data_IF_592504796808
#
_entry.id   IF_592504796808
#
_cell.length_a   1.000
_cell.length_b   1.000
_cell.length_c   1.000
_cell.angle_alpha   90.00
_cell.angle_beta   90.00
_cell.angle_gamma   90.00
#
_symmetry.space_group_name_H-M   'P 1'
#
loop_
_entity.id
_entity.type
_entity.pdbx_description
1 polymer ?
#
# COMPACT_ATOMS: atom_id res chain seq x y z
N UNK A 1 -5.79 45.39 -11.68
CA UNK A 1 -4.91 44.79 -10.65
C UNK A 1 -4.51 43.58 -11.18
N UNK A 2 -3.74 42.73 -9.94
CA UNK A 2 -2.67 41.25 -10.67
C UNK A 2 -3.76 40.30 -9.52
N UNK A 3 -4.29 39.14 -10.12
CA UNK A 3 -4.62 38.39 -9.32
C UNK A 3 -3.40 37.20 -9.02
N UNK A 4 -3.48 36.97 -7.87
CA UNK A 4 -2.58 36.39 -7.15
C UNK A 4 -2.69 35.06 -6.64
N UNK A 5 -2.29 33.61 -7.14
CA UNK A 5 -3.04 32.36 -7.20
C UNK A 5 -1.81 31.69 -6.95
N UNK A 6 -1.58 30.40 -6.29
CA UNK A 6 -0.82 29.12 -6.57
C UNK A 6 -1.41 28.56 -7.64
N UNK A 7 -0.43 28.08 -8.86
CA UNK A 7 -0.27 27.32 -9.49
C UNK A 7 -0.98 26.25 -9.39
N UNK A 8 -1.76 24.87 -9.18
CA UNK A 8 -2.39 23.56 -8.53
C UNK A 8 -1.22 22.74 -9.08
N UNK A 9 -0.31 22.70 -9.94
CA UNK A 9 0.25 21.49 -10.64
C UNK A 9 1.81 21.79 -9.71
N UNK A 10 2.39 22.70 -9.54
CA UNK A 10 3.66 23.08 -9.08
C UNK A 10 4.06 24.18 -8.05
N UNK A 11 2.78 24.50 -7.37
CA UNK A 11 3.09 25.82 -6.07
C UNK A 11 3.55 26.98 -5.97
N UNK A 12 4.36 27.04 -7.20
CA UNK A 12 4.42 28.42 -7.42
C UNK A 12 3.28 29.70 -7.60
N UNK A 13 3.51 30.38 -6.64
CA UNK A 13 2.85 31.53 -6.51
C UNK A 13 2.45 32.72 -7.58
N UNK A 14 1.58 32.46 -8.56
CA UNK A 14 1.80 33.43 -10.00
C UNK A 14 0.88 34.54 -9.81
N UNK A 15 1.26 35.71 -10.27
CA UNK A 15 0.78 37.07 -10.51
C UNK A 15 0.99 37.27 -12.24
N UNK A 16 -1.01 37.33 -12.24
CA UNK A 16 -1.14 37.63 -13.44
C UNK A 16 -2.04 39.10 -13.79
N UNK A 17 -2.46 39.46 -14.78
CA UNK A 17 -3.00 40.35 -14.86
C UNK A 17 -4.51 40.16 -14.62
N UNK A 18 -5.53 40.81 -14.56
CA UNK A 18 -6.86 40.85 -14.21
C UNK A 18 -7.57 40.50 -15.28
N UNK A 19 -7.04 41.01 -16.44
CA UNK A 19 -7.08 40.60 -18.27
C UNK A 19 -7.70 39.16 -18.66
N UNK A 20 -6.30 38.49 -17.85
CA UNK A 20 -6.16 37.02 -17.71
C UNK A 20 -7.01 36.27 -16.72
N UNK A 21 -7.83 36.85 -16.33
CA UNK A 21 -8.86 35.87 -15.41
C UNK A 21 -10.14 35.16 -16.42
N UNK A 22 -9.98 34.09 -16.16
CA UNK A 22 -11.15 32.96 -16.69
C UNK A 22 -10.62 32.74 -17.88
N UNK A 23 -8.75 33.09 -18.69
CA UNK A 23 -8.43 32.76 -19.27
C UNK A 23 -7.60 31.93 -19.26
N UNK A 24 -7.50 30.62 -20.23
CA UNK A 24 -5.85 29.47 -20.13
C UNK A 24 -4.98 30.04 -20.57
N UNK A 25 -3.50 29.94 -19.67
CA UNK A 25 -1.95 30.29 -19.95
C UNK A 25 -1.63 29.68 -19.33
N UNK A 26 0.01 29.67 -19.71
CA UNK A 26 1.32 28.62 -18.72
C UNK A 26 1.59 29.19 -17.75
N UNK A 27 2.05 28.01 -17.05
CA UNK A 27 2.77 28.19 -15.88
C UNK A 27 4.25 28.77 -16.25
N UNK A 28 4.78 29.99 -16.19
CA UNK A 28 6.17 30.15 -15.98
C UNK A 28 7.39 29.29 -15.51
N UNK A 29 6.54 28.69 -14.13
CA UNK A 29 7.86 27.65 -13.52
C UNK A 29 7.69 26.21 -13.78
N UNK A 30 6.82 25.58 -14.34
CA UNK A 30 6.57 24.12 -14.66
C UNK A 30 5.91 24.01 -16.42
N UNK A 31 5.36 25.01 -17.01
CA UNK A 31 5.12 25.27 -18.62
C UNK A 31 3.45 24.26 -18.54
N UNK A 32 3.26 23.63 -17.45
CA UNK A 32 1.86 23.57 -17.54
C UNK A 32 0.84 24.67 -17.40
N UNK A 33 -0.18 23.97 -18.67
CA UNK A 33 -1.25 24.80 -19.41
C UNK A 33 -2.40 24.86 -18.16
N UNK A 34 -2.72 25.96 -17.68
CA UNK A 34 -3.66 26.27 -16.48
C UNK A 34 -5.02 27.07 -16.34
N UNK A 35 -6.08 27.01 -16.20
CA UNK A 35 -7.09 28.34 -16.07
C UNK A 35 -6.46 29.44 -15.08
N UNK A 36 -6.72 30.61 -15.34
CA UNK A 36 -6.57 31.40 -14.04
C UNK A 36 -7.85 31.72 -13.51
N UNK A 37 -7.90 31.57 -11.95
CA UNK A 37 -9.32 31.92 -11.08
C UNK A 37 -9.98 33.14 -11.90
N UNK A 38 -11.09 33.42 -11.89
CA UNK A 38 -11.92 34.68 -11.92
C UNK A 38 -12.86 34.82 -10.86
N UNK A 39 -12.13 35.91 -9.85
CA UNK A 39 -13.07 36.09 -8.66
C UNK A 39 -13.86 37.03 -8.55
N UNK A 40 -14.64 37.79 -9.93
CA UNK A 40 -15.31 38.16 -10.25
C UNK A 40 -16.92 37.48 -10.58
N UNK A 41 -16.66 36.47 -10.48
CA UNK A 41 -17.69 35.24 -11.20
C UNK A 41 -18.62 35.41 -9.96
N UNK A 42 -18.35 34.99 -8.72
CA UNK A 42 -18.93 34.63 -7.29
C UNK A 42 -19.52 35.49 -7.00
N UNK A 43 -20.23 37.29 -7.78
CA UNK A 43 -21.11 37.71 -6.73
C UNK A 43 -22.83 37.90 -7.21
N UNK A 44 -23.22 37.16 -7.86
CA UNK A 44 -24.40 36.97 -8.33
C UNK A 44 -24.96 35.61 -7.48
N UNK A 45 -24.16 34.73 -6.71
CA UNK A 45 -25.45 33.52 -5.99
C UNK A 45 -25.89 33.60 -5.03
N UNK A 46 -25.06 34.26 -4.12
CA UNK A 46 -25.16 34.21 -2.89
C UNK A 46 -26.29 34.87 -2.06
N UNK A 47 -27.87 35.07 -2.58
CA UNK A 47 -28.52 35.88 -2.07
C UNK A 47 -29.90 35.12 -2.13
N UNK A 48 -29.96 34.30 -1.98
CA UNK A 48 -31.33 33.12 -2.34
C UNK A 48 -31.14 31.59 -2.19
N UNK A 49 -30.39 31.42 -0.12
CA UNK A 49 -30.74 30.11 0.09
C UNK A 49 -30.60 30.65 2.17
N UNK A 50 -31.01 31.13 2.50
CA UNK A 50 -31.03 31.63 3.84
C UNK A 50 -32.75 31.82 4.67
N UNK A 51 -33.23 30.53 4.55
CA UNK A 51 -34.51 30.38 4.84
C UNK A 51 -34.87 29.22 4.92
N UNK A 52 -35.49 28.64 5.77
CA UNK A 52 -36.14 26.98 5.83
C UNK A 52 -35.14 26.07 5.99
N UNK A 53 -34.96 25.30 7.16
CA UNK A 53 -35.89 25.21 8.17
C UNK A 53 -35.02 24.67 8.97
N UNK A 54 -35.53 24.87 10.19
CA UNK A 54 -35.44 24.42 11.62
C UNK A 54 -37.02 23.79 11.76
N UNK A 55 -37.33 22.61 12.10
CA UNK A 55 -38.37 22.22 13.64
C UNK A 55 -38.19 20.25 12.91
N UNK A 56 -37.60 19.59 13.71
CA UNK A 56 -38.35 18.46 14.38
C UNK A 56 -37.75 17.77 15.28
N UNK A 57 -38.06 18.20 16.70
CA UNK A 57 -37.52 17.16 18.12
C UNK A 57 -38.27 15.39 18.63
N UNK A 58 -37.42 15.22 19.11
CA UNK A 58 -37.59 13.83 20.01
C UNK A 58 -38.25 12.53 19.83
N UNK A 59 -37.62 11.23 20.21
CA UNK A 59 -38.06 10.63 21.02
C UNK A 59 -37.26 9.55 21.42
N UNK A 60 -36.91 9.17 22.62
CA UNK A 60 -36.52 8.37 23.34
C UNK A 60 -37.45 7.11 23.95
N UNK A 61 -37.24 6.29 24.10
CA UNK A 61 -36.99 5.73 25.82
C UNK A 61 -36.40 4.51 25.85
N UNK A 62 -36.16 4.24 26.92
CA UNK A 62 -34.93 3.87 27.99
C UNK A 62 -35.13 2.03 28.18
N UNK A 63 -34.04 1.61 28.94
CA UNK A 63 -34.01 -0.17 29.01
C UNK A 63 -34.33 -1.05 29.77
N UNK A 64 -33.98 -2.05 29.84
CA UNK A 64 -33.43 -3.03 30.77
C UNK A 64 -35.13 -3.98 31.16
N UNK A 65 -34.84 -5.19 31.95
CA UNK A 65 -33.99 -6.14 32.62
C UNK A 65 -33.96 -7.26 32.62
N UNK A 66 -32.63 -8.08 33.21
CA UNK A 66 -32.13 -9.19 33.05
C UNK A 66 -32.84 -10.16 33.58
N UNK A 67 -31.93 -11.53 33.65
CA UNK A 67 -32.71 -12.96 34.50
C UNK A 67 -31.05 -14.13 34.23
N UNK A 68 -30.62 -14.18 34.98
CA UNK A 68 -29.65 -15.37 34.80
C UNK A 68 -30.36 -17.03 34.59
N UNK A 69 -29.58 -17.86 34.42
CA UNK A 69 -30.31 -19.29 34.61
C UNK A 69 -28.79 -20.59 34.15
N UNK A 70 -28.35 -21.50 34.88
CA UNK A 70 -27.57 -22.13 34.41
C UNK A 70 -28.12 -23.28 34.32
N UNK A 71 -27.61 -24.35 33.39
CA UNK A 71 -27.24 -25.84 33.27
C UNK A 71 -28.25 -26.82 33.73
N UNK A 72 -28.15 -27.71 32.57
CA UNK A 72 -28.44 -29.53 33.22
C UNK A 72 -28.23 -30.03 31.70
N UNK A 73 -27.32 -31.56 32.08
CA UNK A 73 -27.89 -32.43 31.09
C UNK A 73 -29.17 -32.98 30.97
N UNK A 74 -29.73 -33.55 29.73
CA UNK A 74 -30.52 -34.55 29.59
C UNK A 74 -30.24 -35.89 28.76
N UNK A 75 -30.02 -36.59 30.03
CA UNK A 75 -30.23 -38.06 29.73
C UNK A 75 -31.88 -38.48 28.44
N UNK A 76 -31.63 -39.77 27.48
CA UNK A 76 -33.10 -39.92 27.31
C UNK A 76 -33.09 -41.48 28.30
N UNK A 77 -34.75 -41.97 28.36
CA UNK A 77 -34.81 -43.34 29.24
C UNK A 77 -34.80 -44.67 28.26
N UNK A 78 -35.38 -45.56 29.46
CA UNK A 78 -35.34 -46.85 28.81
C UNK A 78 -36.63 -47.40 28.82
N UNK A 79 -36.28 -48.57 28.34
CA UNK A 79 -37.54 -49.51 27.59
C UNK A 79 -36.99 -49.71 26.07
N UNK A 80 -37.52 -51.39 25.27
CA UNK A 80 -37.87 -52.22 26.14
C UNK A 80 -37.27 -53.51 25.61
N UNK A 81 -36.73 -54.76 26.48
CA UNK A 81 -36.47 -56.15 26.04
C UNK A 81 -37.75 -56.65 25.86
N UNK A 82 -37.60 -57.23 24.38
CA UNK A 82 -37.96 -58.32 24.34
C UNK A 82 -37.10 -60.04 23.07
N UNK A 83 -36.93 -60.76 23.97
CA UNK A 83 -35.96 -61.85 24.20
C UNK A 83 -37.15 -62.29 22.67
N UNK A 84 -35.54 -62.86 21.38
CA UNK A 84 -35.81 -63.75 20.16
C UNK A 84 -34.76 -64.40 19.70
N UNK A 85 -34.83 -65.76 20.33
CA UNK A 85 -34.12 -66.79 20.25
C UNK A 85 -32.39 -66.70 19.50
N UNK A 86 -31.61 -67.27 20.45
CA UNK A 86 -30.37 -68.09 20.24
C UNK A 86 -30.41 -69.13 19.11
N UNK A 87 -29.81 -68.69 17.96
CA UNK A 87 -29.71 -69.82 17.30
C UNK A 87 -28.00 -70.05 16.98
N UNK A 88 -26.93 -70.93 17.64
CA UNK A 88 -25.73 -70.92 17.23
C UNK A 88 -24.82 -70.92 15.85
N UNK A 89 -24.18 -69.78 15.65
CA UNK A 89 -23.58 -70.06 14.14
C UNK A 89 -21.98 -69.74 15.25
N UNK A 90 -21.16 -71.55 15.44
CA UNK A 90 -19.69 -71.55 15.66
C UNK A 90 -18.97 -71.14 15.15
N UNK A 91 -18.35 -70.06 14.22
CA UNK A 91 -17.34 -70.21 13.44
C UNK A 91 -16.17 -68.80 13.41
N UNK A 92 -14.99 -69.30 14.17
CA UNK A 92 -13.98 -68.83 13.85
C UNK A 92 -13.19 -67.36 13.15
N UNK A 93 -14.01 -66.36 13.85
CA UNK A 93 -13.68 -65.00 13.28
C UNK A 93 -13.17 -64.06 14.79
N UNK A 94 -13.28 -63.99 15.65
CA UNK A 94 -12.90 -63.84 17.13
C UNK A 94 -11.74 -63.39 17.63
N UNK A 95 -11.06 -64.68 17.20
CA UNK A 95 -9.08 -64.79 17.34
C UNK A 95 -8.62 -64.09 16.09
N UNK A 96 -8.86 -63.75 14.92
CA UNK A 96 -8.32 -62.68 13.76
C UNK A 96 -7.89 -61.41 14.32
N UNK A 97 -9.13 -61.19 14.87
CA UNK A 97 -9.32 -59.09 15.27
C UNK A 97 -8.37 -58.92 16.95
N UNK A 98 -7.75 -59.89 17.04
CA UNK A 98 -6.85 -59.40 17.85
C UNK A 98 -5.45 -59.64 17.64
N UNK A 99 -4.95 -59.25 16.38
CA UNK A 99 -3.89 -59.74 15.60
C UNK A 99 -2.87 -58.10 15.80
N UNK A 100 -2.52 -57.63 17.02
CA UNK A 100 -1.24 -56.64 17.99
C UNK A 100 -1.35 -55.37 16.36
N UNK A 101 -2.14 -54.49 17.12
CA UNK A 101 -1.90 -52.95 16.90
C UNK A 101 -0.77 -53.25 17.32
N UNK A 102 0.43 -53.41 16.87
CA UNK A 102 1.76 -53.04 17.20
C UNK A 102 1.83 -51.55 17.20
N UNK A 103 2.10 -50.29 18.10
CA UNK A 103 2.14 -49.21 17.50
C UNK A 103 3.30 -48.57 16.66
N UNK A 104 3.52 -48.12 15.89
CA UNK A 104 4.43 -47.75 15.49
C UNK A 104 5.03 -46.56 15.48
N UNK A 105 5.42 -46.48 17.02
CA UNK A 105 5.42 -45.23 17.60
C UNK A 105 7.31 -45.23 17.62
N UNK A 106 7.38 -46.14 17.36
CA UNK A 106 8.83 -46.42 16.85
C UNK A 106 9.51 -45.39 15.49
N UNK A 107 8.71 -45.90 14.51
CA UNK A 107 9.06 -45.91 13.57
C UNK A 107 8.38 -43.95 13.22
N UNK A 108 7.48 -43.83 13.89
CA UNK A 108 7.13 -42.02 13.91
C UNK A 108 8.11 -41.27 14.47
N UNK A 109 8.38 -41.64 15.89
CA UNK A 109 10.09 -40.89 16.40
C UNK A 109 11.17 -41.18 15.39
N UNK A 110 11.36 -42.03 14.69
CA UNK A 110 12.63 -42.34 14.09
C UNK A 110 12.49 -41.44 12.91
N UNK A 111 10.89 -40.89 12.27
CA UNK A 111 10.93 -39.70 10.86
C UNK A 111 10.64 -38.60 11.88
N UNK A 112 10.43 -38.49 12.87
CA UNK A 112 10.01 -36.99 13.40
C UNK A 112 11.65 -36.38 13.82
N UNK A 113 12.40 -37.84 13.89
CA UNK A 113 13.93 -37.15 14.57
C UNK A 113 15.07 -37.08 13.06
N UNK A 114 14.44 -37.63 11.87
CA UNK A 114 15.19 -37.73 10.58
C UNK A 114 14.83 -36.16 9.71
N UNK A 115 13.41 -35.79 10.08
CA UNK A 115 12.85 -34.66 9.78
C UNK A 115 13.58 -33.37 10.84
N UNK A 116 13.76 -33.83 12.11
CA UNK A 116 14.60 -32.72 12.36
C UNK A 116 15.72 -32.45 12.81
N UNK A 117 16.56 -33.81 12.52
CA UNK A 117 18.23 -33.55 11.82
C UNK A 117 18.04 -33.17 10.45
N UNK A 118 17.05 -33.10 9.46
CA UNK A 118 17.04 -32.82 8.15
C UNK A 118 16.77 -31.00 8.02
N UNK A 119 15.97 -30.49 9.02
CA UNK A 119 15.50 -29.27 9.43
C UNK A 119 16.35 -28.58 9.78
N UNK A 120 17.45 -29.40 10.58
CA UNK A 120 18.56 -28.42 11.35
C UNK A 120 19.79 -28.27 10.46
N UNK A 121 19.68 -29.62 9.53
CA UNK A 121 21.17 -29.15 8.75
C UNK A 121 20.60 -28.18 7.70
N UNK A 122 19.33 -28.28 7.29
CA UNK A 122 19.07 -27.38 5.75
C UNK A 122 18.90 -25.89 6.54
N UNK A 123 18.87 -25.50 8.26
CA UNK A 123 19.08 -24.46 8.98
C UNK A 123 20.20 -24.28 9.06
N UNK A 124 21.22 -25.29 9.44
CA UNK A 124 22.71 -24.98 9.33
C UNK A 124 23.45 -24.15 7.79
N UNK A 125 22.96 -25.38 6.67
CA UNK A 125 23.10 -24.81 5.75
C UNK A 125 22.91 -23.19 5.28
N UNK A 126 21.53 -23.31 5.24
CA UNK A 126 21.37 -21.73 5.57
C UNK A 126 21.72 -20.30 6.14
N UNK A 127 22.47 -20.59 7.28
CA UNK A 127 22.91 -19.90 7.71
C UNK A 127 24.41 -19.76 7.59
N UNK A 128 25.16 -20.62 7.22
CA UNK A 128 26.35 -20.89 7.01
C UNK A 128 26.86 -19.87 5.02
N UNK A 129 25.42 -20.68 4.37
CA UNK A 129 25.97 -20.23 3.09
C UNK A 129 24.62 -19.65 2.15
N UNK A 130 23.80 -18.40 3.07
CA UNK A 130 22.59 -17.90 2.51
C UNK A 130 23.52 -17.00 2.03
N UNK A 131 22.64 -15.92 1.60
CA UNK A 131 22.89 -14.39 0.96
C UNK A 131 23.48 -13.60 2.02
N UNK A 132 24.59 -12.99 2.31
CA UNK A 132 24.72 -12.40 3.50
C UNK A 132 24.53 -10.67 3.03
N UNK A 133 23.13 -10.40 3.63
CA UNK A 133 22.40 -9.13 2.94
C UNK A 133 22.48 -8.61 3.48
N UNK A 134 24.36 -8.24 4.05
CA UNK A 134 24.17 -6.79 5.10
C UNK A 134 25.62 -6.33 4.70
N UNK A 135 25.44 -5.11 4.81
CA UNK A 135 27.18 -4.45 4.70
C UNK A 135 26.58 -2.41 4.56
N UNK A 136 27.49 -1.71 3.66
CA UNK A 136 27.40 -0.74 3.63
C UNK A 136 26.93 -0.27 2.04
N UNK A 137 26.17 0.57 1.78
CA UNK A 137 25.57 1.09 0.61
C UNK A 137 25.83 2.99 0.74
N UNK A 138 26.17 3.75 -0.84
CA UNK A 138 26.12 5.00 -0.99
C UNK A 138 24.73 5.15 -1.57
N UNK A 139 24.63 6.57 -0.88
CA UNK A 139 23.45 7.44 -1.05
C UNK A 139 23.98 8.96 -1.72
N UNK A 140 23.41 9.38 -2.44
CA UNK A 140 23.12 10.64 -3.32
C UNK A 140 21.85 11.15 -3.05
N UNK A 141 21.67 12.68 -2.42
CA UNK A 141 20.48 13.48 -2.43
C UNK A 141 20.41 13.57 -3.86
N UNK A 142 18.97 13.83 -4.46
CA UNK A 142 18.78 14.47 -5.21
C UNK A 142 18.35 15.93 -5.03
N UNK A 143 18.61 16.50 -6.46
CA UNK A 143 18.18 18.46 -6.37
C UNK A 143 17.11 18.69 -6.28
N UNK A 144 16.53 19.40 -5.45
CA UNK A 144 15.28 20.08 -5.88
C UNK A 144 14.58 19.80 -6.98
N UNK A 145 15.03 20.12 -8.28
CA UNK A 145 14.22 19.98 -9.79
C UNK A 145 14.68 18.66 -9.88
N UNK A 146 15.39 17.80 -9.57
CA UNK A 146 15.13 16.34 -10.16
C UNK A 146 14.50 15.24 -9.23
N UNK A 147 13.92 15.84 -7.89
CA UNK A 147 13.19 15.41 -6.68
C UNK A 147 11.98 15.08 -7.14
N UNK A 148 11.38 15.00 -8.58
CA UNK A 148 10.22 15.20 -8.65
C UNK A 148 9.80 14.03 -9.40
N UNK A 149 9.11 12.69 -9.00
CA UNK A 149 8.83 11.39 -9.20
C UNK A 149 7.50 11.63 -9.86
N UNK A 150 6.95 10.76 -10.90
CA UNK A 150 5.78 10.78 -11.45
C UNK A 150 5.49 9.06 -12.06
N UNK A 151 4.61 8.48 -12.16
CA UNK A 151 3.97 7.58 -12.69
C UNK A 151 2.64 7.98 -13.62
N UNK A 152 2.51 7.38 -14.83
CA UNK A 152 1.29 6.91 -15.13
C UNK A 152 0.80 5.66 -14.61
N UNK A 153 -0.51 5.73 -14.25
CA UNK A 153 -0.80 4.81 -13.90
C UNK A 153 -1.63 3.60 -15.08
N UNK A 154 -1.35 2.73 -15.20
CA UNK A 154 -1.87 1.31 -16.21
C UNK A 154 -3.32 0.81 -15.72
N UNK A 155 -4.22 1.12 -16.70
CA UNK A 155 -5.91 0.91 -16.85
C UNK A 155 -5.96 -0.17 -17.30
N UNK A 156 -5.09 -0.76 -17.99
CA UNK A 156 -5.36 -2.05 -18.58
C UNK A 156 -5.55 -3.24 -17.86
N UNK A 157 -6.39 -4.12 -18.21
CA UNK A 157 -6.42 -5.12 -16.90
C UNK A 157 -7.28 -5.41 -15.83
N UNK A 158 -7.50 -3.58 -15.43
CA UNK A 158 -8.92 -3.74 -14.11
C UNK A 158 -10.24 -3.94 -14.44
N UNK A 159 -10.31 -4.44 -15.52
CA UNK A 159 -12.07 -5.32 -15.73
C UNK A 159 -12.83 -3.39 -16.11
N UNK A 160 -12.54 -2.81 -15.81
CA UNK A 160 -13.33 -1.54 -15.90
C UNK A 160 -13.95 -1.06 -17.51
N UNK A 161 -14.75 -0.40 -17.94
CA UNK A 161 -15.02 0.56 -18.86
C UNK A 161 -14.31 1.21 -19.09
N UNK A 162 -14.43 1.95 -20.73
CA UNK A 162 -13.56 2.76 -21.34
C UNK A 162 -14.42 4.12 -20.73
N UNK A 163 -15.33 4.06 -20.58
CA UNK A 163 -16.78 5.40 -20.01
C UNK A 163 -15.95 5.76 -18.64
N UNK A 164 -15.46 4.33 -17.57
CA UNK A 164 -15.06 4.93 -15.69
C UNK A 164 -13.80 5.53 -16.10
N UNK A 165 -13.24 5.02 -16.94
CA UNK A 165 -11.78 4.89 -16.98
C UNK A 165 -11.85 6.61 -17.58
N UNK A 166 -12.33 7.23 -18.10
CA UNK A 166 -12.36 8.60 -18.84
C UNK A 166 -12.83 9.62 -18.24
N UNK A 167 -14.23 8.87 -17.66
CA UNK A 167 -15.25 10.25 -16.44
C UNK A 167 -14.15 10.28 -15.69
N UNK A 168 -13.49 9.61 -14.86
CA UNK A 168 -12.55 9.69 -13.59
C UNK A 168 -11.30 10.27 -14.04
N UNK A 169 -10.51 10.11 -15.46
CA UNK A 169 -9.21 11.07 -15.99
C UNK A 169 -9.32 12.17 -16.19
N UNK A 170 -10.97 12.83 -16.96
CA UNK A 170 -11.14 13.85 -17.52
C UNK A 170 -11.26 14.88 -15.63
N UNK A 171 -11.92 14.29 -15.01
CA UNK A 171 -12.17 14.77 -13.50
C UNK A 171 -10.86 15.22 -13.12
N UNK A 172 -9.98 14.79 -13.02
CA UNK A 172 -8.76 14.49 -12.21
C UNK A 172 -7.95 15.76 -13.17
N UNK A 173 -7.83 15.63 -14.97
CA UNK A 173 -7.42 16.63 -15.60
C UNK A 173 -8.00 18.03 -15.19
N UNK A 174 -9.34 18.20 -15.00
CA UNK A 174 -10.18 19.54 -14.34
C UNK A 174 -9.77 19.95 -13.28
N UNK A 175 -9.99 18.91 -12.23
CA UNK A 175 -8.99 19.71 -10.86
C UNK A 175 -8.05 17.98 -10.21
N UNK A 176 -7.42 18.36 -10.62
CA UNK A 176 -6.01 18.04 -10.03
C UNK A 176 -6.37 17.61 -8.31
N UNK A 177 -6.06 16.67 -7.52
CA UNK A 177 -5.84 16.55 -6.19
C UNK A 177 -4.55 16.10 -5.85
N UNK A 178 -4.42 16.83 -4.53
CA UNK A 178 -3.28 16.95 -3.70
C UNK A 178 -3.38 16.40 -2.36
N UNK A 179 -2.81 15.50 -1.99
CA UNK A 179 -2.40 15.59 -0.06
C UNK A 179 -1.15 15.61 -0.01
N UNK A 180 -0.84 16.63 1.01
CA UNK A 180 0.18 16.76 1.59
C UNK A 180 0.31 16.13 3.06
N UNK A 181 1.60 15.87 3.66
CA UNK A 181 2.03 15.85 4.77
C UNK A 181 3.52 16.48 5.23
N UNK A 182 4.09 16.49 6.60
CA UNK A 182 5.33 16.54 6.50
C UNK A 182 6.44 16.19 5.77
N UNK A 183 6.29 15.07 5.34
CA UNK A 183 6.74 13.60 4.29
C UNK A 183 6.91 14.19 3.03
N UNK A 184 6.05 14.30 2.86
CA UNK A 184 5.68 14.46 0.87
C UNK A 184 4.44 15.13 0.86
N UNK A 185 4.50 15.89 -0.51
CA UNK A 185 3.25 16.28 -1.42
C UNK A 185 3.07 15.22 -2.39
N UNK A 186 1.88 14.54 -2.32
CA UNK A 186 1.25 13.96 -3.39
C UNK A 186 0.17 14.67 -4.45
N UNK A 187 0.53 14.50 -5.80
CA UNK A 187 -0.54 14.90 -6.63
C UNK A 187 -1.03 14.30 -7.77
N UNK A 188 -2.36 13.56 -7.81
CA UNK A 188 -3.18 12.94 -8.48
C UNK A 188 -3.77 13.80 -9.49
N UNK A 189 -3.21 13.58 -10.96
CA UNK A 189 -4.10 14.47 -12.11
C UNK A 189 -4.29 13.84 -13.06
N UNK A 190 -4.79 14.53 -14.38
CA UNK A 190 -5.07 13.76 -15.52
C UNK A 190 -4.14 14.56 -16.81
N UNK A 191 -2.80 14.03 -17.19
CA UNK A 191 -2.62 14.84 -17.96
C UNK A 191 -3.31 14.96 -19.55
N UNK A 192 -2.73 15.80 -20.30
CA UNK A 192 -3.15 16.11 -21.47
C UNK A 192 -3.38 14.59 -22.57
N UNK A 193 -1.86 14.25 -22.47
CA UNK A 193 -1.98 12.49 -23.57
C UNK A 193 -3.43 11.76 -22.57
N UNK A 194 -4.19 11.57 -21.76
CA UNK A 194 -4.52 11.01 -21.26
C UNK A 194 -4.10 9.94 -20.52
N UNK A 195 -4.88 9.30 -19.03
CA UNK A 195 -4.99 8.75 -17.94
C UNK A 195 -5.10 9.40 -16.43
N UNK A 196 -4.15 8.64 -15.57
CA UNK A 196 -4.04 9.55 -14.46
C UNK A 196 -2.67 9.16 -13.68
N UNK A 197 -2.04 10.08 -13.60
CA UNK A 197 -0.56 10.55 -13.55
C UNK A 197 -0.25 10.96 -11.80
N UNK A 198 0.44 9.90 -11.04
CA UNK A 198 0.69 10.04 -9.77
C UNK A 198 2.30 11.16 -9.84
N UNK A 199 2.40 12.38 -9.26
CA UNK A 199 3.53 12.87 -8.83
C UNK A 199 3.99 12.96 -7.46
N UNK A 200 5.18 12.78 -6.87
CA UNK A 200 5.53 12.97 -5.70
C UNK A 200 7.06 13.71 -5.51
N UNK A 201 6.62 14.65 -4.49
CA UNK A 201 7.70 15.62 -4.17
C UNK A 201 8.00 15.39 -2.90
N UNK A 202 9.28 15.61 -2.37
CA UNK A 202 9.97 15.67 -1.10
C UNK A 202 8.81 16.70 -0.13
N UNK A 203 8.55 16.53 1.11
CA UNK A 203 7.96 17.19 1.84
C UNK A 203 8.99 18.38 2.59
N UNK A 204 8.24 19.72 3.02
CA UNK A 204 9.27 20.71 3.83
C UNK A 204 10.86 20.22 4.31
N UNK A 205 10.42 19.18 5.48
CA UNK A 205 11.26 18.63 6.09
C UNK A 205 12.29 17.75 5.07
N UNK A 206 11.78 16.96 4.40
CA UNK A 206 12.45 15.86 3.67
C UNK A 206 13.44 15.87 2.70
N UNK A 207 13.67 14.81 2.13
CA UNK A 207 14.61 15.36 1.03
C UNK A 207 14.71 13.97 0.32
N UNK A 208 14.90 13.27 -0.83
CA UNK A 208 15.08 12.44 -1.21
C UNK A 208 16.52 11.79 -1.57
N UNK A 209 16.42 10.86 -0.98
CA UNK A 209 18.33 10.01 -1.17
C UNK A 209 17.89 9.15 -1.76
N UNK A 210 18.45 8.83 -3.31
CA UNK A 210 18.94 7.57 -4.28
C UNK A 210 19.99 6.82 -3.55
N UNK A 211 19.52 5.43 -3.66
CA UNK A 211 20.86 4.48 -2.90
C UNK A 211 20.96 3.95 -3.86
N UNK A 212 22.18 3.47 -4.50
CA UNK A 212 23.03 2.85 -5.11
C UNK A 212 22.96 1.34 -4.65
N UNK A 213 22.63 0.23 -5.52
CA UNK A 213 22.38 -0.96 -4.66
C UNK A 213 23.55 -1.76 -5.94
N UNK A 214 23.99 -1.20 -6.68
CA UNK A 214 24.74 -1.90 -7.48
C UNK A 214 26.50 -2.51 -6.90
N UNK A 215 26.36 -1.29 -5.68
CA UNK A 215 27.47 -1.34 -4.94
C UNK A 215 27.75 -3.28 -4.18
N UNK A 216 26.78 -3.72 -4.43
CA UNK A 216 26.79 -4.85 -3.49
C UNK A 216 26.05 -6.29 -4.09
N UNK A 217 27.47 -6.77 -4.94
CA UNK A 217 26.88 -8.19 -5.80
C UNK A 217 25.68 -8.67 -5.69
N UNK A 218 25.70 -9.48 -3.60
CA UNK A 218 25.20 -10.61 -3.50
C UNK A 218 23.96 -9.59 -3.02
N UNK A 219 23.58 -8.53 -3.15
CA UNK A 219 22.28 -7.77 -3.11
C UNK A 219 21.47 -8.04 -4.51
N UNK A 220 22.36 -7.51 -5.52
CA UNK A 220 21.86 -7.85 -7.08
C UNK A 220 21.69 -8.78 -7.17
N UNK A 221 21.95 -9.87 -7.19
CA UNK A 221 22.05 -11.32 -7.22
C UNK A 221 20.49 -12.04 -6.58
N UNK A 222 20.78 -11.55 -5.24
CA UNK A 222 19.15 -11.44 -4.88
C UNK A 222 17.76 -11.18 -5.11
N UNK A 223 18.12 -9.85 -5.80
CA UNK A 223 17.33 -9.18 -6.77
C UNK A 223 16.51 -9.97 -8.07
N UNK A 224 17.97 -10.23 -8.71
CA UNK A 224 17.42 -11.27 -9.67
C UNK A 224 16.67 -12.26 -9.32
N UNK A 225 17.49 -12.92 -8.46
CA UNK A 225 16.50 -13.95 -8.27
C UNK A 225 14.96 -13.88 -7.50
N UNK A 226 15.09 -12.94 -6.51
CA UNK A 226 13.43 -13.16 -5.81
C UNK A 226 12.61 -11.85 -6.32
N UNK A 227 13.18 -11.26 -7.80
CA UNK A 227 12.70 -9.42 -7.65
C UNK A 227 10.96 -10.06 -8.23
N UNK A 228 10.43 -10.63 -8.85
CA UNK A 228 9.37 -11.09 -9.24
C UNK A 228 8.69 -11.21 -8.06
N UNK A 229 9.00 -12.06 -7.03
CA UNK A 229 8.20 -12.74 -5.76
C UNK A 229 7.95 -11.74 -5.30
N UNK A 230 8.96 -11.13 -5.09
CA UNK A 230 9.01 -9.57 -4.16
C UNK A 230 7.63 -8.77 -4.37
N UNK A 231 7.67 -8.56 -6.25
CA UNK A 231 6.74 -7.59 -6.49
C UNK A 231 5.13 -8.24 -6.99
N UNK A 232 4.81 -9.60 -6.39
CA UNK A 232 3.54 -10.24 -6.76
C UNK A 232 2.56 -9.78 -5.56
N UNK A 233 2.93 -9.49 -4.45
CA UNK A 233 2.15 -8.73 -3.42
C UNK A 233 2.13 -7.38 -3.81
N UNK A 234 2.65 -6.63 -4.22
CA UNK A 234 2.87 -4.99 -4.66
C UNK A 234 2.06 -5.43 -5.33
N UNK A 235 2.00 -5.71 -6.76
CA UNK A 235 1.61 -5.61 -7.96
C UNK A 235 -0.04 -6.04 -8.05
N UNK A 236 -0.49 -7.09 -6.88
CA UNK A 236 -2.12 -7.40 -6.81
C UNK A 236 -2.16 -6.57 -6.03
N UNK A 237 -2.05 -5.75 -4.85
CA UNK A 237 -2.16 -4.65 -4.49
C UNK A 237 -2.56 -3.56 -4.45
N UNK A 238 -1.91 -3.21 -5.55
CA UNK A 238 -1.90 -1.97 -7.04
C UNK A 238 -3.12 -2.02 -7.84
N UNK A 239 -3.36 -2.98 -8.32
CA UNK A 239 -3.93 -3.37 -9.53
C UNK A 239 -5.55 -3.47 -8.41
N UNK A 240 -5.69 -3.47 -7.43
CA UNK A 240 -6.86 -3.97 -6.68
C UNK A 240 -7.28 -2.20 -5.83
N UNK A 241 -6.51 -1.75 -5.69
CA UNK A 241 -6.61 -0.56 -5.28
C UNK A 241 -7.05 0.88 -6.32
N UNK A 242 -6.30 0.48 -7.65
CA UNK A 242 -6.56 1.49 -9.02
C UNK A 242 -7.90 0.36 -9.23
N UNK A 243 -8.37 -0.14 -9.15
CA UNK A 243 -9.88 -0.92 -9.59
C UNK A 243 -10.96 0.12 -8.61
N UNK A 244 -10.71 -0.24 -7.36
CA UNK A 244 -11.39 0.67 -6.26
C UNK A 244 -11.46 2.23 -6.53
N UNK A 245 -10.18 2.98 -6.64
CA UNK A 245 -10.58 4.09 -6.93
C UNK A 245 -11.01 4.44 -8.34
N UNK A 246 -10.89 4.04 -8.65
CA UNK A 246 -11.80 4.49 -10.34
C UNK A 246 -13.50 4.16 -10.17
N UNK A 247 -13.70 2.97 -9.48
CA UNK A 247 -15.00 2.69 -9.34
C UNK A 247 -15.85 3.85 -8.17
N UNK A 248 -14.64 3.63 -7.31
CA UNK A 248 -14.94 4.95 -6.09
C UNK A 248 -15.81 5.82 -6.33
N UNK A 249 -14.36 6.51 -7.24
CA UNK A 249 -14.50 7.98 -7.69
C UNK A 249 -15.81 8.33 -8.79
N UNK A 250 -15.71 7.21 -9.91
CA UNK A 250 -17.23 7.23 -10.68
C UNK A 250 -18.06 7.36 -9.78
N UNK A 251 -18.31 6.79 -9.01
CA UNK A 251 -19.67 6.45 -8.36
C UNK A 251 -19.85 8.05 -7.25
N UNK A 252 -19.02 8.75 -6.95
CA UNK A 252 -18.66 9.98 -6.08
C UNK A 252 -19.13 10.90 -7.62
N UNK A 253 -18.77 10.61 -8.77
CA UNK A 253 -18.54 11.58 -9.60
C UNK A 253 -20.76 11.53 -10.32
N UNK A 254 -21.39 10.90 -9.93
CA UNK A 254 -22.49 10.17 -10.52
C UNK A 254 -23.54 10.80 -9.57
N UNK A 255 -23.20 10.41 -8.27
CA UNK A 255 -24.18 10.37 -7.68
C UNK A 255 -23.59 11.61 -6.20
N UNK A 256 -22.56 12.21 -6.03
CA UNK A 256 -22.20 12.90 -4.97
C UNK A 256 -21.83 12.19 -4.05
N UNK A 257 -21.63 13.09 -3.10
CA UNK A 257 -21.61 12.61 -1.75
C UNK A 257 -19.77 12.98 -1.25
N UNK A 258 -19.77 11.85 0.09
CA UNK A 258 -18.17 11.99 0.90
C UNK A 258 -17.59 11.62 -0.36
N UNK A 259 -16.21 12.61 -0.84
CA UNK A 259 -15.21 11.94 -1.34
C UNK A 259 -14.43 11.11 -1.42
N UNK A 260 -13.69 10.44 -2.01
CA UNK A 260 -13.02 9.46 -1.31
C UNK A 260 -11.51 10.00 -0.77
N UNK A 261 -11.32 8.53 0.13
CA UNK A 261 -9.98 8.89 1.25
C UNK A 261 -8.90 9.28 0.25
N UNK A 262 -8.49 10.68 -0.14
CA UNK A 262 -7.38 10.52 -0.98
C UNK A 262 -6.02 10.29 0.19
N UNK A 263 -6.22 10.45 1.49
CA UNK A 263 -4.83 9.95 2.70
C UNK A 263 -4.44 8.24 2.05
N UNK A 264 -5.25 7.43 2.34
CA UNK A 264 -5.68 6.12 1.60
C UNK A 264 -4.81 6.12 0.66
N UNK A 265 -5.89 6.49 -0.93
CA UNK A 265 -4.93 6.13 -1.85
C UNK A 265 -3.51 6.98 -1.65
N UNK A 266 -3.17 7.62 -1.33
CA UNK A 266 -1.51 8.31 -1.07
C UNK A 266 -0.74 7.07 -1.24
N UNK A 267 -0.70 6.05 0.13
CA UNK A 267 -0.46 5.00 0.53
C UNK A 267 -0.19 3.71 -1.04
N UNK A 268 -2.03 3.72 -1.40
CA UNK A 268 -2.09 2.16 -1.76
C UNK A 268 -1.69 2.12 -3.53
N UNK A 269 -1.75 3.49 -3.74
CA UNK A 269 -1.33 3.58 -5.04
C UNK A 269 -0.56 4.48 -5.02
N UNK A 270 -0.16 6.13 -4.71
CA UNK A 270 0.46 6.76 -5.50
C UNK A 270 2.15 6.48 -5.07
N UNK A 271 2.00 5.88 -3.64
CA UNK A 271 3.37 5.21 -3.22
C UNK A 271 3.87 4.17 -4.04
N UNK A 272 2.77 3.16 -4.13
CA UNK A 272 2.67 2.00 -4.34
C UNK A 272 2.57 1.51 -5.83
N UNK A 273 2.12 2.41 -6.63
CA UNK A 273 2.47 2.77 -8.25
C UNK A 273 4.16 3.13 -8.35
N UNK A 274 4.80 3.96 -7.83
CA UNK A 274 6.16 4.73 -7.73
C UNK A 274 7.58 3.90 -7.39
N UNK A 275 6.88 2.25 -7.20
CA UNK A 275 8.19 1.40 -6.03
C UNK A 275 7.75 0.03 -6.77
N UNK A 276 9.67 -0.50 -7.00
CA UNK A 276 9.62 -1.99 -7.72
C UNK A 276 8.72 -2.61 -5.91
N UNK A 277 8.98 -4.50 -6.42
CA UNK A 277 8.56 -4.93 -5.05
C UNK A 277 9.66 -5.15 -3.96
N UNK A 278 11.20 -4.54 -4.69
CA UNK A 278 11.89 -4.27 -3.42
C UNK A 278 11.65 -3.52 -2.58
N UNK A 279 11.78 -2.12 -3.00
CA UNK A 279 11.45 -0.66 -2.71
C UNK A 279 9.75 -1.17 -1.40
N UNK A 280 8.94 -1.70 -1.73
CA UNK A 280 7.73 -2.26 -1.31
C UNK A 280 8.15 -2.89 0.19
N UNK A 281 9.18 -4.00 0.22
CA UNK A 281 8.99 -5.12 1.37
C UNK A 281 10.20 -4.30 1.80
N UNK A 282 11.04 -2.70 1.86
CA UNK A 282 12.08 -2.20 1.99
C UNK A 282 11.51 -0.80 3.05
N UNK A 283 12.30 -0.64 4.05
CA UNK A 283 12.16 0.63 5.08
C UNK A 283 13.27 1.93 4.98
N UNK A 284 13.64 2.79 5.35
CA UNK A 284 14.52 3.58 6.15
C UNK A 284 14.45 3.50 7.68
N UNK A 285 15.71 3.61 7.98
CA UNK A 285 15.49 4.06 9.42
C UNK A 285 16.39 5.35 9.54
N UNK A 286 15.78 6.52 10.55
CA UNK A 286 16.59 7.73 10.75
C UNK A 286 16.43 7.59 11.69
N UNK A 287 16.96 7.75 13.32
CA UNK A 287 17.13 7.87 14.68
C UNK A 287 16.14 7.13 15.15
N UNK A 288 15.93 5.44 14.93
CA UNK A 288 14.43 5.19 15.15
C UNK A 288 13.40 5.45 14.95
N UNK A 289 12.97 6.27 13.71
CA UNK A 289 11.91 6.71 12.66
C UNK A 289 11.78 6.20 11.57
N UNK A 290 10.39 5.86 11.46
CA UNK A 290 10.57 5.21 9.86
C UNK A 290 10.26 5.96 8.84
N UNK A 291 10.61 5.99 7.73
CA UNK A 291 10.99 6.44 6.25
C UNK A 291 10.54 5.67 5.11
N UNK A 292 9.74 6.13 4.17
CA UNK A 292 9.21 5.23 2.90
C UNK A 292 10.22 4.91 2.09
N UNK A 293 10.63 3.84 1.24
CA UNK A 293 11.20 3.85 -0.09
C UNK A 293 10.16 4.66 -1.20
N UNK A 294 9.64 5.19 -2.00
CA UNK A 294 9.10 6.41 -2.73
C UNK A 294 9.46 5.73 -4.33
N UNK A 295 10.72 5.82 -4.85
CA UNK A 295 11.09 4.96 -6.08
C UNK A 295 12.31 3.75 -5.89
N UNK A 296 12.21 3.10 -7.01
CA UNK A 296 12.83 1.90 -7.85
C UNK A 296 12.74 2.34 -9.52
N UNK A 297 13.96 2.91 -9.61
CA UNK A 297 14.40 2.86 -10.99
C UNK A 297 14.62 1.59 -12.20
N UNK A 298 14.52 0.23 -11.02
CA UNK A 298 14.78 -0.92 -11.87
C UNK A 298 16.39 -0.84 -12.78
N UNK A 299 17.33 0.21 -12.42
CA UNK A 299 18.52 0.14 -12.72
C UNK A 299 18.86 0.34 -11.40
N UNK A 300 18.69 -0.79 -10.48
CA UNK A 300 19.84 -0.44 -8.91
C UNK A 300 19.39 0.56 -8.56
N UNK A 301 19.14 1.44 -8.31
CA UNK A 301 18.32 2.40 -7.89
C UNK A 301 17.33 2.77 -7.05
N UNK A 302 17.17 2.54 -5.34
CA UNK A 302 16.37 2.99 -4.68
C UNK A 302 16.46 3.83 -3.96
N UNK A 303 15.03 4.82 -4.21
CA UNK A 303 14.71 6.24 -2.90
C UNK A 303 14.50 6.32 -2.19
N UNK A 304 14.72 6.70 -1.21
CA UNK A 304 13.83 7.24 0.59
C UNK A 304 13.81 8.17 0.31
N UNK A 305 12.51 9.01 1.07
CA UNK A 305 12.53 10.40 1.36
C UNK A 305 13.19 9.91 2.98
N UNK A 306 14.02 10.80 3.22
CA UNK A 306 14.78 11.30 4.83
C UNK A 306 14.89 12.43 5.47
N UNK A 307 14.82 12.55 6.33
CA UNK A 307 15.13 14.16 6.76
C UNK A 307 16.05 14.88 6.27
N UNK A 308 16.15 16.41 5.96
CA UNK A 308 16.94 17.00 5.75
C UNK A 308 18.25 16.95 6.34
N UNK A 309 19.50 16.61 5.54
CA UNK A 309 20.90 16.88 6.32
C UNK A 309 21.29 15.52 6.66
N UNK A 310 20.37 14.62 6.57
CA UNK A 310 20.35 13.18 6.79
C UNK A 310 21.95 12.75 6.05
N UNK A 311 22.79 12.29 7.23
CA UNK A 311 24.52 12.29 6.85
C UNK A 311 24.03 10.37 6.14
N UNK A 312 23.41 9.77 6.95
CA UNK A 312 23.68 8.49 7.41
C UNK A 312 21.86 7.52 7.94
N UNK A 313 21.90 6.31 7.44
CA UNK A 313 20.36 5.93 7.68
C UNK A 313 20.22 4.37 7.11
N UNK A 314 19.93 3.52 7.88
CA UNK A 314 19.58 2.11 7.75
C UNK A 314 18.43 1.99 6.91
N UNK A 315 18.55 0.97 5.76
CA UNK A 315 17.66 0.26 4.98
C UNK A 315 17.77 -1.29 5.58
N UNK A 316 16.48 -1.54 5.60
CA UNK A 316 15.84 -2.99 6.18
C UNK A 316 14.39 -3.81 5.56
N UNK A 317 14.41 -4.93 6.22
CA UNK A 317 12.92 -5.53 5.64
C UNK A 317 11.91 -5.10 6.52
N UNK A 318 10.94 -4.32 5.68
CA UNK A 318 9.58 -3.60 6.10
C UNK A 318 8.98 -5.01 6.31
N UNK A 319 8.62 -5.01 8.15
CA UNK A 319 7.66 -5.54 8.60
C UNK A 319 6.17 -5.56 8.17
N UNK A 320 5.47 -6.45 7.17
CA UNK A 320 4.31 -6.25 6.91
C UNK A 320 2.77 -6.44 8.08
N UNK A 321 1.31 -6.47 7.59
CA UNK A 321 0.62 -6.18 8.95
C UNK A 321 0.30 -7.97 8.96
N UNK A 322 0.64 -8.53 8.21
CA UNK A 322 0.65 -9.99 8.69
C UNK A 322 1.52 -9.88 9.53
N UNK A 323 3.01 -9.77 10.27
CA UNK A 323 3.81 -9.55 10.72
C UNK A 323 5.33 -10.43 10.39
N UNK A 324 5.07 -10.04 8.80
CA UNK A 324 6.29 -11.19 8.02
C UNK A 324 7.33 -9.85 7.09
N UNK A 325 8.21 -10.14 7.58
CA UNK A 325 9.46 -9.49 6.75
C UNK A 325 9.87 -10.25 6.02
N UNK A 326 9.86 -10.00 4.38
CA UNK A 326 10.22 -10.82 3.09
C UNK A 326 11.84 -10.61 3.05
N UNK A 327 12.31 -9.28 3.13
CA UNK A 327 13.48 -9.09 2.64
C UNK A 327 14.26 -9.13 3.88
N UNK A 328 15.46 -10.10 3.90
CA UNK A 328 16.15 -9.92 5.29
C UNK A 328 16.97 -9.27 5.47
N UNK A 329 17.79 -8.55 4.62
CA UNK A 329 18.92 -7.66 4.47
C UNK A 329 18.71 -6.74 5.66
N UNK A 330 19.43 -6.14 6.07
CA UNK A 330 19.95 -5.14 6.75
C UNK A 330 21.38 -4.10 6.24
N UNK A 331 21.20 -2.64 5.49
CA UNK A 331 22.26 -2.34 5.09
C UNK A 331 22.13 -0.80 5.96
N UNK A 332 23.79 -0.69 5.83
CA UNK A 332 24.07 0.84 6.28
C UNK A 332 24.08 1.98 5.50
N UNK A 333 23.42 2.93 4.67
CA UNK A 333 23.43 3.78 4.04
C UNK A 333 24.38 4.88 4.50
N UNK A 334 25.76 5.64 3.68
CA UNK A 334 26.24 6.69 3.71
C UNK A 334 25.97 7.86 2.67
N UNK A 335 25.34 8.99 2.96
CA UNK A 335 24.97 9.88 2.10
C UNK A 335 26.16 10.94 1.75
N UNK A 336 26.93 10.76 0.64
CA UNK A 336 28.17 11.00 0.48
C UNK A 336 28.13 12.52 -0.57
N UNK A 337 26.87 12.42 -1.53
CA UNK A 337 26.93 12.78 -2.85
C UNK A 337 25.96 13.96 -3.10
N UNK A 338 25.95 14.48 -4.03
CA UNK A 338 24.87 15.03 -4.63
C UNK A 338 24.41 14.28 -6.16
N UNK A 339 23.46 13.74 -6.35
CA UNK A 339 22.72 13.07 -7.26
C UNK A 339 23.13 14.00 -8.78
N UNK A 340 23.71 13.75 -9.39
CA UNK A 340 23.51 14.23 -10.84
C UNK A 340 23.02 13.69 -11.59
N UNK A 341 21.43 13.76 -11.46
CA UNK A 341 20.54 13.53 -12.77
C UNK A 341 21.13 13.56 -14.29
N UNK A 342 21.32 12.43 -14.85
CA UNK A 342 21.41 11.97 -16.19
C UNK A 342 19.84 11.95 -17.54
#
# INVERSE_FOLDING_TARGET
MAIQFDCPYCTSTLKVPDSSAGKQGDCPRCGTKLMIPNPFAMSEQSASAAQETQAATQSQPAPMPAANGAGQAVAPPPGDSVAAEQRPMTSATAQYLRKRRKSNVGAVLLVILCFGLMLGAAGYFYWTYGPHLEGNLVGARMTPEDASLEQLQKTSGLGLSEEVVQAVNDSFKATPRRVQSDLMDMLFFGPEQGGLKVRLKPGEKTEIVRVDLTGDPALMEYIKQHGTQLDQSRSAELQSQLQAFYTDWNQFLQEGGMMPDLINYRNTIGLNSLMGGLGYHMEARVNNRVFPCVHDDFDGGLYFLVPKGTLQFEILGRKMENGWTKFPGKYTVQVTQQYQGG
#
